data_IF_369362758201
#
_entry.id   IF_369362758201
#
_cell.length_a   1.000
_cell.length_b   1.000
_cell.length_c   1.000
_cell.angle_alpha   90.00
_cell.angle_beta   90.00
_cell.angle_gamma   90.00
#
_symmetry.space_group_name_H-M   'P 1'
#
loop_
_entity.id
_entity.type
_entity.pdbx_description
1 polymer ?
#
# COMPACT_ATOMS: atom_id res chain seq x y z
N UNK A 1 -11.49 -25.21 36.01
CA UNK A 1 -11.95 -24.06 34.96
C UNK A 1 -10.90 -24.45 34.19
N UNK A 2 -11.19 -24.27 32.44
CA UNK A 2 -10.01 -24.63 31.57
C UNK A 2 -9.99 -23.31 31.29
N UNK A 3 -8.47 -22.79 31.49
CA UNK A 3 -7.76 -21.81 30.56
C UNK A 3 -8.30 -21.51 29.60
N UNK A 4 -8.74 -20.47 28.85
CA UNK A 4 -8.68 -20.43 27.72
C UNK A 4 -7.57 -20.39 26.65
N UNK A 5 -6.78 -21.59 25.72
CA UNK A 5 -5.91 -21.30 25.51
C UNK A 5 -6.44 -20.22 24.28
N UNK A 6 -5.49 -19.13 24.35
CA UNK A 6 -5.51 -18.44 23.37
C UNK A 6 -4.59 -19.04 22.41
N UNK A 7 -5.28 -19.34 20.81
CA UNK A 7 -4.89 -19.95 20.36
C UNK A 7 -3.52 -18.79 19.46
N UNK A 8 -2.57 -19.92 19.67
CA UNK A 8 -1.06 -19.57 19.35
C UNK A 8 -0.87 -18.86 18.16
N UNK A 9 0.18 -18.18 18.47
CA UNK A 9 0.32 -16.53 17.58
C UNK A 9 0.54 -16.71 16.08
N UNK A 10 0.31 -17.14 15.53
CA UNK A 10 0.89 -17.10 13.88
C UNK A 10 0.51 -15.61 13.98
N UNK A 11 1.64 -14.97 13.57
CA UNK A 11 2.27 -13.52 12.62
C UNK A 11 0.75 -13.36 12.25
N UNK A 12 0.16 -12.45 12.00
CA UNK A 12 -0.57 -11.92 11.06
C UNK A 12 -0.54 -11.40 9.58
N UNK A 13 0.98 -11.20 9.64
CA UNK A 13 1.48 -11.47 8.37
C UNK A 13 1.66 -12.39 7.63
N UNK A 14 1.46 -13.74 8.42
CA UNK A 14 1.60 -15.12 7.05
C UNK A 14 0.16 -15.49 7.37
N UNK A 15 -1.02 -14.78 7.60
CA UNK A 15 -1.73 -15.44 6.97
C UNK A 15 -2.29 -15.44 5.62
N UNK A 16 -2.76 -16.24 5.19
CA UNK A 16 -2.81 -16.79 3.69
C UNK A 16 -3.68 -15.46 2.80
N UNK A 17 -4.27 -14.70 3.53
CA UNK A 17 -5.28 -13.19 3.51
C UNK A 17 -4.23 -12.16 2.81
N UNK A 18 -3.62 -12.38 3.84
CA UNK A 18 -2.52 -10.96 3.75
C UNK A 18 -1.37 -11.04 2.94
N UNK A 19 -0.81 -12.64 2.41
CA UNK A 19 -0.12 -13.09 1.39
C UNK A 19 -1.24 -12.55 -0.24
N UNK A 20 -1.91 -13.18 0.40
CA UNK A 20 -2.92 -12.97 -1.39
C UNK A 20 -3.08 -11.24 -1.48
N UNK A 21 -3.32 -10.61 -0.41
CA UNK A 21 -3.37 -9.09 -0.82
C UNK A 21 -2.24 -8.42 -1.16
N UNK A 22 -1.25 -9.02 -0.27
CA UNK A 22 0.26 -8.60 -0.95
C UNK A 22 0.75 -8.98 -2.36
N UNK A 23 0.51 -10.02 -2.65
CA UNK A 23 0.78 -10.47 -4.14
C UNK A 23 -0.37 -10.11 -5.11
N UNK A 24 -1.55 -9.58 -4.73
CA UNK A 24 -2.10 -9.00 -5.97
C UNK A 24 -1.56 -7.44 -5.90
N UNK A 25 -1.67 -6.34 -4.65
CA UNK A 25 -1.10 -5.22 -4.63
C UNK A 25 0.24 -5.30 -5.50
N UNK A 26 1.20 -5.99 -5.36
CA UNK A 26 2.48 -6.10 -6.01
C UNK A 26 2.48 -6.53 -7.96
N UNK A 27 1.00 -6.98 -7.86
CA UNK A 27 0.85 -7.41 -9.45
C UNK A 27 0.16 -6.35 -9.94
N UNK A 28 -0.36 -5.59 -9.48
CA UNK A 28 -1.57 -4.07 -9.80
C UNK A 28 0.01 -3.71 -9.82
N UNK A 29 1.23 -3.39 -8.95
CA UNK A 29 1.80 -2.08 -9.33
C UNK A 29 2.78 -2.88 -10.76
N UNK A 30 3.06 -3.71 -10.41
CA UNK A 30 3.76 -4.24 -11.48
C UNK A 30 3.25 -4.16 -13.12
N UNK A 31 1.74 -4.18 -13.28
CA UNK A 31 1.07 -3.95 -14.20
C UNK A 31 1.31 -2.31 -13.96
N UNK A 32 0.93 -1.89 -13.43
CA UNK A 32 0.55 -0.12 -13.54
C UNK A 32 1.96 0.73 -13.83
N UNK A 33 3.03 -0.08 -13.48
CA UNK A 33 4.81 0.42 -13.54
C UNK A 33 5.06 -0.12 -15.51
N UNK A 34 4.46 -1.26 -16.37
CA UNK A 34 4.41 -1.65 -17.44
C UNK A 34 3.57 -0.15 -18.18
N UNK A 35 2.76 -0.12 -17.86
CA UNK A 35 1.71 0.94 -17.89
C UNK A 35 2.57 2.11 -18.29
N UNK A 36 3.12 2.47 -17.21
CA UNK A 36 3.81 3.84 -17.33
C UNK A 36 4.97 3.82 -18.12
N UNK A 37 5.85 2.99 -18.33
CA UNK A 37 6.80 2.54 -19.14
C UNK A 37 6.90 2.20 -20.50
N UNK A 38 5.34 1.98 -21.11
CA UNK A 38 4.72 2.08 -22.64
C UNK A 38 4.68 3.54 -22.56
N UNK A 39 3.32 3.79 -21.59
CA UNK A 39 3.73 5.75 -21.64
C UNK A 39 4.45 6.71 -21.78
N UNK A 40 5.55 6.37 -21.14
CA UNK A 40 7.24 7.19 -21.55
C UNK A 40 7.74 6.82 -22.91
N UNK A 41 7.24 5.47 -23.32
CA UNK A 41 7.70 5.39 -24.74
C UNK A 41 6.77 6.37 -25.84
N UNK A 42 5.58 6.04 -25.51
CA UNK A 42 4.69 7.13 -26.36
C UNK A 42 4.48 7.82 -26.44
N UNK A 43 5.26 8.52 -25.62
CA UNK A 43 4.91 10.37 -25.61
C UNK A 43 4.16 10.62 -24.90
N UNK A 44 2.90 9.91 -23.94
CA UNK A 44 2.12 9.82 -22.76
C UNK A 44 2.33 10.42 -21.54
N UNK A 45 3.32 11.31 -21.57
CA UNK A 45 3.80 11.79 -19.88
C UNK A 45 3.11 11.77 -18.99
N UNK A 46 1.88 12.54 -19.57
CA UNK A 46 0.61 12.52 -18.33
C UNK A 46 0.15 11.67 -17.39
N UNK A 47 -0.14 10.22 -18.48
CA UNK A 47 -0.67 9.13 -18.46
C UNK A 47 0.31 8.40 -17.57
N UNK A 48 1.83 8.70 -18.24
CA UNK A 48 2.74 7.57 -17.57
C UNK A 48 2.99 8.13 -16.08
N UNK A 49 2.92 9.23 -15.43
CA UNK A 49 3.42 9.89 -14.66
C UNK A 49 2.28 9.57 -13.83
N UNK A 50 1.04 9.61 -14.07
CA UNK A 50 -0.38 8.77 -12.84
C UNK A 50 0.30 7.25 -12.67
N UNK A 51 0.35 6.33 -14.25
CA UNK A 51 0.49 5.23 -13.55
C UNK A 51 1.59 5.04 -12.77
N UNK A 52 3.24 6.02 -12.96
CA UNK A 52 3.89 5.48 -12.45
C UNK A 52 3.59 5.87 -10.79
N UNK A 53 2.74 6.71 -10.34
CA UNK A 53 2.10 7.43 -9.10
C UNK A 53 1.19 6.16 -8.44
N UNK A 54 0.77 5.14 -8.97
CA UNK A 54 -0.23 4.60 -8.72
C UNK A 54 0.71 3.42 -8.49
N UNK A 55 1.76 2.89 -9.24
CA UNK A 55 2.26 1.53 -8.88
C UNK A 55 2.98 1.74 -7.56
N UNK A 56 3.85 3.31 -7.56
CA UNK A 56 4.32 3.67 -5.93
C UNK A 56 3.84 3.08 -4.76
N UNK A 57 2.20 3.98 -5.35
CA UNK A 57 0.96 3.61 -3.66
C UNK A 57 0.73 2.59 -3.57
N UNK A 58 0.82 1.46 -4.90
CA UNK A 58 0.60 0.16 -4.73
C UNK A 58 1.51 -1.09 -4.05
N UNK A 59 2.88 -0.55 -3.85
CA UNK A 59 4.45 -0.70 -3.34
C UNK A 59 4.42 -0.33 -2.17
N UNK A 60 3.64 1.12 -1.88
CA UNK A 60 4.03 1.58 -0.20
C UNK A 60 2.71 0.57 0.37
N UNK A 61 1.45 0.51 0.10
CA UNK A 61 0.58 -0.67 0.38
C UNK A 61 0.91 -1.92 0.92
N UNK A 62 1.82 -2.29 -0.52
CA UNK A 62 2.27 -4.09 0.08
C UNK A 62 2.68 -3.96 1.52
N UNK A 63 3.40 -3.03 2.10
CA UNK A 63 4.55 -3.22 3.16
C UNK A 63 3.16 -2.43 4.18
N UNK A 64 2.50 -1.98 3.90
CA UNK A 64 1.32 -1.87 4.92
C UNK A 64 -0.04 -2.97 5.25
N UNK A 65 0.64 -3.79 4.61
CA UNK A 65 -0.58 -5.24 4.72
C UNK A 65 -0.61 -5.75 6.10
N UNK A 66 0.00 -5.72 6.85
CA UNK A 66 -0.21 -5.55 8.20
C UNK A 66 -1.32 -4.69 8.79
N UNK A 67 -0.96 -3.08 8.66
CA UNK A 67 -2.23 -2.78 8.76
C UNK A 67 -3.48 -3.22 9.16
N UNK A 68 -3.81 -3.75 7.34
CA UNK A 68 -5.10 -4.27 6.76
C UNK A 68 -5.17 -5.39 7.33
N UNK A 69 -4.27 -6.27 8.12
CA UNK A 69 -4.69 -7.53 8.50
C UNK A 69 -4.73 -7.29 10.38
N UNK A 70 -4.94 -6.16 10.89
CA UNK A 70 -5.19 -6.29 12.10
C UNK A 70 -6.73 -5.46 12.16
N UNK A 71 -6.64 -5.04 11.22
CA UNK A 71 -8.25 -3.71 10.53
C UNK A 71 -8.98 -5.27 10.30
N UNK A 72 -8.76 -6.31 10.01
CA UNK A 72 -9.73 -7.81 10.07
C UNK A 72 -9.84 -8.59 11.03
N UNK A 73 -8.96 -8.36 12.85
CA UNK A 73 -8.70 -9.83 13.39
C UNK A 73 -9.30 -8.38 14.72
N UNK A 74 -9.14 -7.42 14.90
CA UNK A 74 -10.05 -7.04 15.96
C UNK A 74 -10.79 -6.33 15.75
N UNK A 75 -11.84 -6.75 16.15
CA UNK A 75 -13.47 -6.26 16.12
C UNK A 75 -13.61 -4.61 16.98
N UNK A 76 -13.01 -4.86 18.41
CA UNK A 76 -12.96 -3.39 19.50
C UNK A 76 -12.62 -2.51 18.39
N UNK A 77 -12.92 -1.00 18.20
CA UNK A 77 -12.13 -0.18 17.14
C UNK A 77 -11.51 1.07 17.98
N UNK A 78 -11.81 0.92 19.07
CA UNK A 78 -10.68 1.38 19.99
C UNK A 78 -8.87 1.06 20.49
N UNK A 79 -9.04 -0.48 20.83
CA UNK A 79 -8.28 -1.61 20.69
C UNK A 79 -7.50 -1.41 19.26
N UNK A 80 -7.99 -2.17 18.18
CA UNK A 80 -7.68 -2.07 16.83
C UNK A 80 -6.87 -0.89 16.61
N UNK A 81 -7.07 0.47 16.59
CA UNK A 81 -6.55 2.06 16.46
C UNK A 81 -5.26 2.08 17.16
N UNK A 82 -5.05 1.57 18.56
CA UNK A 82 -3.97 1.60 19.21
C UNK A 82 -3.09 0.25 18.70
N UNK A 83 -3.69 -0.38 18.57
CA UNK A 83 -2.74 -1.98 17.74
C UNK A 83 -1.96 -1.05 16.91
N UNK A 84 -2.78 -0.52 15.81
CA UNK A 84 -2.05 0.02 14.18
C UNK A 84 -1.48 1.18 14.63
N UNK A 85 -1.67 1.83 15.55
CA UNK A 85 -0.27 2.94 15.66
C UNK A 85 0.82 3.18 16.45
N UNK A 86 0.62 1.51 17.23
CA UNK A 86 1.91 0.71 17.55
C UNK A 86 2.90 0.46 16.50
N UNK A 87 1.95 -0.34 15.43
CA UNK A 87 2.91 -0.87 14.78
C UNK A 87 2.82 0.07 13.78
N UNK A 88 2.38 1.30 13.32
CA UNK A 88 2.87 2.22 12.37
C UNK A 88 4.07 3.10 12.76
N UNK A 89 4.28 3.01 14.15
CA UNK A 89 5.52 3.72 14.77
C UNK A 89 6.53 2.60 14.63
N UNK A 90 6.40 1.29 15.05
CA UNK A 90 7.35 0.53 15.10
C UNK A 90 7.98 0.20 13.19
N UNK A 91 6.96 0.18 12.64
CA UNK A 91 7.41 0.24 10.82
C UNK A 91 7.86 1.67 10.56
N UNK A 92 7.46 2.60 10.81
CA UNK A 92 8.50 4.19 10.77
C UNK A 92 9.97 3.87 10.60
N UNK A 93 10.12 3.37 12.25
CA UNK A 93 11.16 3.73 13.01
C UNK A 93 12.11 2.66 12.04
N UNK A 94 11.55 1.56 11.36
CA UNK A 94 12.50 0.82 11.02
C UNK A 94 12.73 1.12 9.24
N UNK A 95 11.55 1.68 8.88
CA UNK A 95 11.65 2.20 7.35
C UNK A 95 10.99 3.21 6.85
N UNK A 96 11.86 4.22 7.64
CA UNK A 96 10.70 5.76 7.24
C UNK A 96 10.83 5.90 5.37
N UNK A 97 11.76 5.54 4.68
CA UNK A 97 11.50 5.77 3.41
C UNK A 97 10.13 4.88 2.88
N UNK A 98 9.67 3.62 3.42
CA UNK A 98 8.22 3.73 3.11
C UNK A 98 6.87 5.16 3.01
N UNK A 99 6.88 5.96 3.73
CA UNK A 99 6.40 6.92 3.64
C UNK A 99 7.02 8.75 2.72
N UNK A 100 8.26 8.38 2.49
CA UNK A 100 8.79 9.22 1.34
C UNK A 100 8.25 8.65 0.18
N UNK A 101 8.10 7.12 -0.57
CA UNK A 101 7.38 6.37 -1.47
C UNK A 101 6.23 6.53 -1.56
N UNK A 102 5.34 6.56 -0.74
CA UNK A 102 3.94 6.81 -0.39
C UNK A 102 3.99 8.15 -1.24
N UNK A 103 4.36 9.09 -0.37
CA UNK A 103 4.25 10.78 -0.96
C UNK A 103 4.54 11.09 -2.02
N UNK A 104 5.38 10.56 -2.52
CA UNK A 104 6.36 10.49 -4.26
C UNK A 104 5.33 10.02 -5.36
N UNK A 105 4.30 8.73 -4.44
CA UNK A 105 3.67 7.96 -5.59
C UNK A 105 2.07 9.30 -5.36
N UNK A 106 1.72 9.72 -4.17
CA UNK A 106 0.80 10.69 -4.41
C UNK A 106 1.00 12.04 -5.44
N UNK A 107 2.36 12.05 -5.13
CA UNK A 107 2.53 13.40 -5.61
C UNK A 107 2.50 13.25 -7.42
N UNK A 108 3.36 12.11 -7.92
CA UNK A 108 3.13 11.71 -9.44
C UNK A 108 1.97 11.28 -9.70
N UNK A 109 0.93 10.79 -8.70
CA UNK A 109 -0.45 10.79 -9.02
C UNK A 109 -1.38 11.90 -9.10
N UNK A 110 -1.05 13.19 -8.56
CA UNK A 110 -1.70 14.13 -8.52
C UNK A 110 -0.76 14.98 -9.81
N UNK A 111 0.55 14.89 -10.45
CA UNK A 111 0.65 15.82 -11.34
C UNK A 111 0.36 15.12 -12.39
N UNK A 112 -0.20 13.32 -12.82
CA UNK A 112 -0.62 12.66 -13.86
C UNK A 112 -1.71 13.32 -14.07
N UNK A 113 -2.96 13.42 -13.21
CA UNK A 113 -3.94 13.78 -13.23
C UNK A 113 -4.18 15.55 -13.56
N UNK A 114 -3.42 16.15 -13.23
CA UNK A 114 -3.24 17.40 -13.16
C UNK A 114 -2.72 17.75 -14.68
N UNK A 115 -1.89 16.71 -15.58
CA UNK A 115 -1.44 16.97 -16.47
C UNK A 115 -2.39 16.76 -17.71
N UNK A 116 -3.21 15.53 -17.48
CA UNK A 116 -4.66 14.80 -18.06
C UNK A 116 -5.32 16.08 -17.97
N UNK A 117 -6.06 16.44 -16.88
CA UNK A 117 -6.69 17.88 -16.46
C UNK A 117 -6.74 18.82 -17.18
N UNK A 118 -5.48 19.29 -17.35
CA UNK A 118 -4.91 20.30 -18.33
C UNK A 118 -4.69 19.99 -20.10
N UNK A 119 -4.81 18.71 -20.40
CA UNK A 119 -5.26 18.44 -21.91
C UNK A 119 -6.20 18.60 -22.42
N UNK A 120 -7.39 18.66 -21.38
CA UNK A 120 -8.64 18.14 -21.74
C UNK A 120 -9.36 19.72 -21.72
N UNK A 121 -8.74 20.72 -21.05
CA UNK A 121 -9.29 22.26 -21.29
C UNK A 121 -8.62 22.69 -21.87
#
# INVERSE_FOLDING_TARGET
MPGIQQPTKTPISESKIAVFWRTALYLFSAGMMGKAAAGFSDGYVAEAVGDLGLSLVFIGMCFRSTELAILAYISDPAKREAAIEKLRQKERAKRPWISHLMNAGWICLLAGVAGQLSNIF
#
